data_IF_524649392811
#
_entry.id   IF_524649392811
#
_cell.length_a   1.000
_cell.length_b   1.000
_cell.length_c   1.000
_cell.angle_alpha   90.00
_cell.angle_beta   90.00
_cell.angle_gamma   90.00
#
_symmetry.space_group_name_H-M   'P 1'
#
loop_
_entity.id
_entity.type
_entity.pdbx_description
1 polymer ?
#
# COMPACT_ATOMS: atom_id res chain seq x y z
N UNK A 1 -5.24 -2.24 -13.13
CA UNK A 1 -5.15 -2.74 -12.13
C UNK A 1 -3.89 -3.17 -11.59
N UNK A 2 -2.98 -2.86 -10.71
CA UNK A 2 -1.59 -3.03 -10.03
C UNK A 2 -1.57 -4.54 -9.62
N UNK A 3 -0.03 -4.60 -9.63
CA UNK A 3 0.64 -6.12 -9.28
C UNK A 3 0.45 -6.88 -7.75
N UNK A 4 0.96 -7.54 -7.56
CA UNK A 4 0.98 -8.21 -6.33
C UNK A 4 2.42 -7.09 -5.79
N UNK A 5 3.25 -7.25 -6.41
CA UNK A 5 3.97 -6.32 -6.43
C UNK A 5 4.22 -4.95 -6.28
N UNK A 6 3.59 -4.17 -7.05
CA UNK A 6 3.39 -2.91 -6.58
C UNK A 6 2.40 -2.44 -5.25
N UNK A 7 1.26 -3.67 -5.11
CA UNK A 7 1.03 -3.08 -3.89
C UNK A 7 1.64 -3.45 -2.81
N UNK A 8 2.34 -4.43 -2.70
CA UNK A 8 3.17 -4.64 -1.48
C UNK A 8 4.53 -3.25 -1.37
N UNK A 9 4.96 -3.06 -2.25
CA UNK A 9 5.78 -1.69 -2.52
C UNK A 9 4.88 -0.44 -1.72
N UNK A 10 4.16 -0.04 -2.30
CA UNK A 10 3.10 0.76 -1.89
C UNK A 10 2.88 0.58 -0.27
N UNK A 11 2.43 -0.33 0.19
CA UNK A 11 2.01 -0.91 1.97
C UNK A 11 3.37 -0.59 2.49
N UNK A 12 4.50 -1.02 2.00
CA UNK A 12 6.02 -0.99 2.51
C UNK A 12 6.39 0.20 2.87
N UNK A 13 6.13 0.73 1.46
CA UNK A 13 6.70 2.28 1.74
C UNK A 13 5.71 2.74 2.55
N UNK A 14 4.48 2.59 2.74
CA UNK A 14 3.31 3.95 3.32
C UNK A 14 3.99 3.24 5.44
N UNK A 15 4.40 2.05 5.52
CA UNK A 15 4.89 1.86 6.57
C UNK A 15 6.11 2.14 7.17
N UNK A 16 6.62 2.53 5.74
CA UNK A 16 8.22 2.82 6.14
C UNK A 16 7.91 4.48 6.90
N UNK A 17 7.05 5.19 6.03
CA UNK A 17 7.01 7.07 6.05
C UNK A 17 6.13 6.91 7.21
N UNK A 18 6.00 6.07 8.35
CA UNK A 18 5.19 6.71 9.49
C UNK A 18 3.46 6.72 8.90
N UNK A 19 3.14 5.61 8.11
CA UNK A 19 1.87 5.81 7.73
C UNK A 19 0.96 6.69 6.83
N UNK A 20 1.80 7.88 6.57
CA UNK A 20 1.32 9.13 5.97
C UNK A 20 0.93 8.56 4.51
N UNK A 21 -0.23 8.67 4.31
CA UNK A 21 -0.74 8.32 3.05
C UNK A 21 -0.45 9.59 1.56
N UNK A 22 -0.44 10.43 2.22
CA UNK A 22 -0.02 12.08 0.93
C UNK A 22 1.47 11.86 0.53
N UNK A 23 2.33 11.67 1.70
CA UNK A 23 3.86 10.99 1.30
C UNK A 23 3.75 9.90 0.53
N UNK A 24 3.65 9.18 0.87
CA UNK A 24 2.87 7.52 0.34
C UNK A 24 2.59 7.53 -1.33
N UNK A 25 1.78 8.27 -1.47
CA UNK A 25 1.18 8.60 -2.64
C UNK A 25 1.82 9.40 -3.84
N UNK A 26 2.39 10.46 -2.45
CA UNK A 26 3.07 11.55 -3.61
C UNK A 26 4.25 10.99 -4.21
N UNK A 27 5.36 10.07 -3.53
CA UNK A 27 6.31 9.48 -4.33
C UNK A 27 6.42 8.31 -5.26
N UNK A 28 4.99 7.65 -5.12
CA UNK A 28 4.87 6.59 -5.97
C UNK A 28 3.88 7.12 -7.10
N UNK A 29 2.49 7.94 -6.88
CA UNK A 29 1.83 8.34 -7.99
C UNK A 29 0.53 7.62 -8.19
N UNK A 30 0.80 6.19 -6.86
CA UNK A 30 -0.47 5.43 -6.75
C UNK A 30 -0.38 4.90 -5.60
N UNK A 31 -1.42 4.47 -5.00
CA UNK A 31 -2.74 4.10 -5.29
C UNK A 31 -3.37 5.23 -5.10
N UNK A 32 -4.83 4.95 -5.44
CA UNK A 32 -5.41 5.80 -4.70
C UNK A 32 -5.64 5.95 -2.88
N UNK A 33 -6.25 6.94 -2.27
CA UNK A 33 -5.71 7.14 -1.06
C UNK A 33 -7.11 5.41 -0.37
N UNK A 34 -7.97 5.61 -0.63
CA UNK A 34 -8.77 4.56 -0.45
C UNK A 34 -8.20 3.09 -0.75
N UNK A 35 -7.63 2.60 -1.53
CA UNK A 35 -6.70 1.65 -2.57
C UNK A 35 -5.34 1.51 -1.30
N UNK A 36 -5.09 2.59 -1.11
CA UNK A 36 -3.77 2.14 -0.17
C UNK A 36 -4.10 1.57 0.96
N UNK A 37 -5.46 2.17 1.84
CA UNK A 37 -5.51 2.19 3.06
C UNK A 37 -6.10 0.87 3.22
N UNK A 38 -7.08 0.30 1.85
CA UNK A 38 -7.26 -0.93 2.22
C UNK A 38 -6.68 -2.26 2.06
N UNK A 39 -5.22 -1.88 1.37
CA UNK A 39 -4.44 -2.98 1.16
C UNK A 39 -3.83 -2.89 2.31
N UNK A 40 -2.77 -1.96 3.24
CA UNK A 40 -2.45 -1.90 4.09
C UNK A 40 -3.38 -2.81 5.30
N UNK A 41 -4.66 -2.68 5.26
CA UNK A 41 -5.43 -3.21 6.16
C UNK A 41 -5.72 -5.34 6.12
N UNK A 42 -5.69 -5.20 4.43
CA UNK A 42 -5.49 -6.70 4.23
C UNK A 42 -3.82 -7.36 4.86
N UNK A 43 -3.20 -6.61 4.41
CA UNK A 43 -1.41 -6.35 4.41
C UNK A 43 -1.58 -6.92 6.26
N UNK A 44 -1.87 -5.89 7.16
CA UNK A 44 -2.07 -6.29 8.75
C UNK A 44 -2.68 -7.28 8.88
N UNK A 45 -3.06 -7.67 8.48
CA UNK A 45 -4.52 -8.85 8.85
C UNK A 45 -3.95 -10.09 8.53
N UNK A 46 -2.95 -9.81 7.27
CA UNK A 46 -2.55 -11.95 7.40
C UNK A 46 -1.17 -11.61 6.91
N UNK A 47 -0.23 -10.56 7.33
CA UNK A 47 1.00 -10.11 6.79
C UNK A 47 1.54 -10.41 6.26
N UNK A 48 0.71 -10.76 4.65
CA UNK A 48 0.83 -10.27 3.56
C UNK A 48 -0.66 -10.12 2.72
N UNK A 49 0.03 -9.35 1.11
CA UNK A 49 -1.22 -9.17 0.67
C UNK A 49 -1.99 -10.49 0.12
N UNK A 50 -3.37 -10.62 -0.48
CA UNK A 50 -3.74 -11.51 -1.20
C UNK A 50 -3.32 -11.35 -2.76
N UNK A 51 -2.79 -12.36 -3.08
CA UNK A 51 -2.68 -13.04 -4.69
C UNK A 51 -3.70 -13.00 -5.70
N UNK A 52 -3.16 -12.18 -6.56
CA UNK A 52 -4.18 -11.66 -7.16
C UNK A 52 -4.76 -10.68 -7.52
#
# INVERSE_FOLDING_TARGET
MYSYEDRLRAVRLYIKLGKRIGSTIGQLGYPTKNALLSWHREYEHRLDLPAG
#
